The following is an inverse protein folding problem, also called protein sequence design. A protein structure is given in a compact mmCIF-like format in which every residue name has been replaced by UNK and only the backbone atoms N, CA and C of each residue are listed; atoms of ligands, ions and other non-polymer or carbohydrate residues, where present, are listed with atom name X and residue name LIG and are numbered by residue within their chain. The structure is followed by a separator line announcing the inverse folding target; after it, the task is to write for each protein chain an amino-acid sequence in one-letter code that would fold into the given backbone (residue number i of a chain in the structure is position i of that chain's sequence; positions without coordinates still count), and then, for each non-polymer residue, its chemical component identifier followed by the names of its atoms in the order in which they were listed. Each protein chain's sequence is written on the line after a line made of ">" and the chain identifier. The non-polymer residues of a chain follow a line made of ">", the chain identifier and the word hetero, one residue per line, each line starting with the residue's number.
data_IF_472690522414
#
_entry.id   IF_472690522414
#
_cell.length_a   1.000
_cell.length_b   1.000
_cell.length_c   1.000
_cell.angle_alpha   90.00
_cell.angle_beta   90.00
_cell.angle_gamma   90.00
#
_symmetry.space_group_name_H-M   'P 1'
#
loop_
_entity.id
_entity.type
_entity.pdbx_description
1 polymer ?
#
# COMPACT_ATOMS: atom_id res chain seq x y z
N UNK A 1 0.02 12.42 14.96
CA UNK A 1 1.03 13.39 15.20
C UNK A 1 1.28 14.27 14.20
N UNK A 2 1.48 14.45 12.91
CA UNK A 2 1.54 15.51 12.69
C UNK A 2 0.79 16.00 11.88
N UNK A 3 -0.90 15.59 11.38
CA UNK A 3 -2.23 15.82 11.34
C UNK A 3 -2.33 16.47 12.43
N UNK A 4 -1.81 16.31 13.70
CA UNK A 4 -2.45 16.58 15.25
C UNK A 4 -1.53 18.35 15.56
N UNK A 5 -0.56 18.08 14.71
CA UNK A 5 0.38 19.65 14.91
C UNK A 5 1.45 19.13 16.12
N UNK A 6 1.77 17.77 16.86
CA UNK A 6 2.57 17.17 17.70
C UNK A 6 3.73 16.80 17.24
N UNK A 7 3.66 17.11 15.43
CA UNK A 7 5.15 16.57 14.66
C UNK A 7 4.87 17.63 13.63
N UNK A 8 6.31 18.56 13.12
CA UNK A 8 5.76 19.41 11.91
C UNK A 8 6.34 18.27 10.99
N UNK A 9 6.62 17.63 11.33
CA UNK A 9 7.58 16.60 9.57
C UNK A 9 7.54 15.22 10.20
N UNK A 10 6.77 14.10 9.30
CA UNK A 10 6.80 12.90 9.40
C UNK A 10 7.10 11.87 8.49
N UNK A 11 7.76 10.47 8.30
CA UNK A 11 7.55 9.83 7.16
C UNK A 11 6.48 9.04 7.56
N UNK A 12 5.39 8.87 6.54
CA UNK A 12 4.46 7.62 6.80
C UNK A 12 4.43 6.75 4.96
N UNK A 13 3.21 5.88 5.44
CA UNK A 13 3.10 4.97 4.09
C UNK A 13 2.30 6.08 3.32
N UNK A 14 2.88 6.33 1.63
CA UNK A 14 1.99 6.45 0.62
C UNK A 14 0.36 6.47 0.72
N UNK A 15 -0.03 5.31 0.84
CA UNK A 15 -1.70 5.26 1.04
C UNK A 15 -2.10 5.66 2.22
N UNK A 16 -1.61 6.15 3.20
CA UNK A 16 -2.13 7.19 4.51
C UNK A 16 -1.92 8.41 3.73
N UNK A 17 -1.46 9.01 3.21
CA UNK A 17 -1.12 10.68 2.49
C UNK A 17 -1.68 10.64 1.70
N UNK A 18 -2.13 9.90 0.76
CA UNK A 18 -3.38 10.06 -0.49
C UNK A 18 -4.70 10.55 -0.16
N UNK A 19 -4.97 10.12 1.18
CA UNK A 19 -6.72 9.61 1.03
C UNK A 19 -7.25 11.06 1.52
N UNK A 20 -8.53 11.40 1.09
CA UNK A 20 -9.19 12.37 1.57
C UNK A 20 -9.14 13.65 2.53
N UNK A 21 -8.97 12.61 3.88
CA UNK A 21 -9.06 13.38 5.09
C UNK A 21 -7.75 13.81 5.29
N UNK A 22 -6.31 13.18 4.71
CA UNK A 22 -4.79 13.82 4.67
C UNK A 22 -4.82 14.81 3.70
N UNK A 23 -5.26 14.66 2.69
CA UNK A 23 -5.20 15.88 1.52
C UNK A 23 -5.76 16.99 2.10
N UNK A 24 -7.06 17.19 2.82
CA UNK A 24 -8.08 18.27 3.54
C UNK A 24 -7.26 19.29 4.28
N UNK A 25 -6.11 18.59 4.65
CA UNK A 25 -5.53 19.88 5.67
C UNK A 25 -3.79 19.37 5.72
N UNK A 26 -3.35 18.56 4.95
CA UNK A 26 -1.95 17.99 5.14
C UNK A 26 -1.49 18.29 3.66
N UNK A 27 -0.19 18.07 3.52
CA UNK A 27 0.67 18.27 2.14
C UNK A 27 1.57 16.75 2.28
N UNK A 28 1.98 16.25 1.50
CA UNK A 28 2.79 15.02 1.01
C UNK A 28 4.17 15.16 -0.23
N UNK A 29 5.40 14.95 -0.13
CA UNK A 29 6.48 14.89 -1.34
C UNK A 29 6.55 13.38 -1.04
N UNK A 30 7.02 12.43 -1.97
CA UNK A 30 7.83 11.42 -1.98
C UNK A 30 9.23 11.78 -1.83
N UNK A 31 9.49 10.28 -1.17
CA UNK A 31 11.31 10.18 -0.79
C UNK A 31 11.89 9.73 -2.18
N UNK A 32 12.33 10.10 -3.22
CA UNK A 32 13.39 9.58 -4.00
C UNK A 32 13.89 8.49 -3.69
N UNK A 33 12.93 7.68 -4.89
CA UNK A 33 13.22 6.07 -4.64
C UNK A 33 14.80 5.25 -4.35
N UNK A 34 15.67 6.11 -4.86
CA UNK A 34 17.39 5.83 -5.14
C UNK A 34 17.77 6.52 -2.96
N UNK A 35 16.69 7.00 -2.68
CA UNK A 35 17.51 7.27 -0.93
C UNK A 35 16.63 6.03 -0.25
N UNK A 36 15.96 4.96 -0.54
CA UNK A 36 15.71 4.03 0.40
C UNK A 36 15.51 2.59 -0.47
N UNK A 37 15.98 1.99 0.30
CA UNK A 37 15.20 0.01 0.18
C UNK A 37 13.95 0.18 -0.84
N UNK A 38 13.80 -0.84 -1.51
CA UNK A 38 12.30 -1.04 -2.23
C UNK A 38 11.38 -1.27 -0.82
N UNK A 39 10.07 -1.25 -0.58
CA UNK A 39 9.37 -1.54 0.36
C UNK A 39 8.23 -2.82 -0.04
N UNK A 40 9.17 -3.81 -0.13
CA UNK A 40 8.97 -4.95 -0.82
C UNK A 40 7.34 -5.65 0.35
N UNK A 41 6.28 -5.65 -0.43
CA UNK A 41 4.95 -6.36 0.17
C UNK A 41 3.81 -7.18 -0.09
N UNK A 42 3.99 -8.54 0.64
CA UNK A 42 3.06 -9.54 0.22
C UNK A 42 2.59 -10.54 1.18
N UNK A 43 1.55 -11.30 0.83
CA UNK A 43 0.94 -12.31 1.56
C UNK A 43 1.02 -13.51 1.21
N UNK A 44 1.15 -14.04 2.59
CA UNK A 44 1.18 -15.66 3.06
C UNK A 44 -0.08 -16.30 3.16
N UNK A 45 -0.83 -17.94 2.41
CA UNK A 45 -1.37 -18.38 2.82
C UNK A 45 -0.88 -19.48 4.14
N UNK A 46 -1.18 -18.97 5.68
CA UNK A 46 -0.73 -19.68 6.86
C UNK A 46 -0.99 -21.40 6.52
N UNK A 47 0.22 -22.23 7.22
CA UNK A 47 0.19 -23.54 6.80
C UNK A 47 -0.93 -24.20 7.38
N UNK A 48 -1.89 -23.82 8.58
CA UNK A 48 -3.29 -24.12 8.82
C UNK A 48 -4.60 -23.59 8.14
N UNK A 49 -4.14 -22.99 7.28
CA UNK A 49 -5.42 -22.79 6.24
C UNK A 49 -4.76 -23.33 4.85
N UNK A 50 -3.91 -24.04 4.65
CA UNK A 50 -3.44 -24.75 3.40
C UNK A 50 -4.48 -25.59 2.29
N UNK A 51 -5.32 -26.15 3.11
CA UNK A 51 -6.64 -26.73 2.59
C UNK A 51 -7.94 -25.96 2.61
N UNK A 52 -7.61 -24.66 3.01
CA UNK A 52 -8.92 -24.02 3.39
C UNK A 52 -9.89 -23.04 1.93
N UNK A 53 -10.59 -23.66 1.41
CA UNK A 53 -10.99 -23.71 0.21
C UNK A 53 -11.09 -21.91 -0.41
N UNK A 54 -11.66 -21.25 1.14
CA UNK A 54 -11.91 -19.45 1.34
C UNK A 54 -10.60 -18.59 1.30
N UNK A 55 -9.01 -19.25 1.94
CA UNK A 55 -7.97 -19.03 1.91
C UNK A 55 -7.61 -19.37 0.49
N UNK A 56 -7.54 -20.28 -0.22
CA UNK A 56 -7.24 -20.11 -1.83
C UNK A 56 -8.37 -19.53 -2.54
N UNK A 57 -9.33 -19.15 -2.30
CA UNK A 57 -10.28 -18.11 -3.21
C UNK A 57 -9.95 -16.60 -3.19
N UNK A 58 -9.61 -16.26 -1.98
CA UNK A 58 -9.01 -15.08 -1.44
C UNK A 58 -7.30 -14.61 -2.11
N UNK A 59 -6.35 -16.09 -1.94
CA UNK A 59 -5.01 -15.50 -2.80
C UNK A 59 -5.44 -15.65 -4.59
N UNK A 60 -6.39 -16.50 -4.81
CA UNK A 60 -6.69 -16.30 -6.49
C UNK A 60 -7.21 -15.04 -6.60
N UNK A 61 -8.72 -14.48 -5.69
CA UNK A 61 -8.70 -13.01 -6.09
C UNK A 61 -8.07 -11.80 -5.81
N UNK A 62 -6.92 -11.99 -4.70
CA UNK A 62 -6.29 -11.40 -4.86
C UNK A 62 -4.87 -11.05 -6.06
N UNK A 63 -5.24 -11.70 -7.19
CA UNK A 63 -4.05 -11.81 -7.93
C UNK A 63 -5.15 -10.98 -8.91
N UNK A 64 -6.51 -10.65 -9.31
CA UNK A 64 -6.72 -9.90 -10.10
C UNK A 64 -6.91 -8.95 -10.87
N UNK A 65 -7.28 -8.63 -11.77
CA UNK A 65 -7.04 -6.79 -12.57
C UNK A 65 -7.67 -6.12 -11.38
N UNK A 66 -8.78 -6.28 -10.99
CA UNK A 66 -9.45 -5.28 -9.69
C UNK A 66 -9.22 -5.12 -8.58
N UNK A 67 -8.31 -5.74 -8.07
CA UNK A 67 -7.21 -5.54 -7.12
C UNK A 67 -5.86 -4.89 -7.44
N UNK A 68 -5.08 -4.74 -8.29
CA UNK A 68 -4.39 -4.28 -8.90
C UNK A 68 -4.78 -2.70 -8.84
N UNK A 69 -5.73 -2.31 -9.82
CA UNK A 69 -6.68 -1.07 -9.35
C UNK A 69 -6.58 -0.41 -8.69
N UNK A 70 -7.25 -1.53 -7.51
CA UNK A 70 -7.27 -0.46 -6.04
C UNK A 70 -5.90 -0.82 -5.54
N UNK A 71 -5.11 -1.23 -5.49
CA UNK A 71 -3.58 -1.03 -5.04
C UNK A 71 -2.61 0.12 -5.43
N UNK A 72 -2.87 0.35 -6.88
CA UNK A 72 -2.61 1.32 -7.71
C UNK A 72 -3.11 2.52 -7.04
N UNK A 73 -4.72 2.57 -7.11
CA UNK A 73 -5.08 3.99 -6.83
C UNK A 73 -4.58 4.30 -5.07
N UNK A 74 -4.03 3.44 -4.43
CA UNK A 74 -4.10 3.33 -3.31
C UNK A 74 -1.98 3.81 -3.11
N UNK A 75 -1.75 3.81 -4.11
CA UNK A 75 0.07 4.19 -3.99
C UNK A 75 0.41 2.95 -4.09
N UNK A 76 0.28 1.65 -3.77
CA UNK A 76 1.09 0.44 -4.27
C UNK A 76 1.56 0.47 -5.75
N UNK A 77 2.93 -0.39 -5.74
CA UNK A 77 2.97 -0.72 -6.90
C UNK A 77 2.77 -2.17 -7.18
N UNK A 78 2.79 -3.40 -7.83
CA UNK A 78 2.70 -4.55 -8.34
C UNK A 78 4.08 -4.58 -9.42
N UNK A 79 4.50 -6.11 -9.10
CA UNK A 79 5.30 -6.38 -10.06
C UNK A 79 5.03 -6.42 -11.48
N UNK A 80 6.15 -5.82 -12.40
CA UNK A 80 5.29 -5.48 -13.73
C UNK A 80 4.15 -4.16 -13.97
N UNK A 81 3.91 -3.46 -12.99
CA UNK A 81 3.53 -2.35 -13.32
C UNK A 81 4.68 -1.27 -13.32
N UNK A 82 5.24 -0.21 -13.83
CA UNK A 82 6.18 1.12 -13.36
C UNK A 82 4.89 2.11 -12.52
N UNK A 83 5.38 2.53 -11.63
CA UNK A 83 4.60 3.71 -10.72
C UNK A 83 4.61 4.71 -12.11
N UNK A 84 3.42 5.56 -11.71
CA UNK A 84 3.23 6.48 -12.44
C UNK A 84 3.80 8.24 -12.07
#
# INVERSE_FOLDING_TARGET
>A
FVQTGNADVGIIALSLAITPEFTATGRYSLIPADQHSPLEQGFVVLKGARDKPLAKAFAEFFKTPGVRSILNRYGFTVPGLQPN
#
